data_IF_811605187933
#
_entry.id   IF_811605187933
#
_cell.length_a   1.000
_cell.length_b   1.000
_cell.length_c   1.000
_cell.angle_alpha   90.00
_cell.angle_beta   90.00
_cell.angle_gamma   90.00
#
_symmetry.space_group_name_H-M   'P 1'
#
loop_
_entity.id
_entity.type
_entity.pdbx_description
1 polymer ?
#
# COMPACT_ATOMS: atom_id res chain seq x y z
N UNK A 1 -50.71 0.20 -6.93
CA UNK A 1 -49.97 1.65 -7.66
C UNK A 1 -48.84 0.78 -6.92
N UNK A 2 -48.38 0.14 -6.19
CA UNK A 2 -47.38 -0.34 -5.58
C UNK A 2 -46.49 -1.62 -5.54
N UNK A 3 -45.84 -1.36 -6.73
CA UNK A 3 -44.98 -1.60 -7.70
C UNK A 3 -43.88 -1.34 -8.29
N UNK A 4 -43.05 -0.09 -7.02
CA UNK A 4 -41.86 0.97 -7.42
C UNK A 4 -40.98 1.01 -6.95
N UNK A 5 -41.14 -0.08 -5.64
CA UNK A 5 -40.29 0.50 -3.85
C UNK A 5 -39.30 -0.21 -3.88
N UNK A 6 -39.49 -1.64 -4.86
CA UNK A 6 -38.33 -3.38 -4.88
C UNK A 6 -37.19 -2.71 -5.53
N UNK A 7 -36.54 -1.65 -6.15
CA UNK A 7 -35.10 -0.73 -6.61
C UNK A 7 -34.14 -1.27 -5.18
N UNK A 8 -33.44 -2.23 -5.02
CA UNK A 8 -32.16 -2.89 -4.59
C UNK A 8 -31.46 -1.70 -4.43
N UNK A 9 -31.35 -1.02 -3.16
CA UNK A 9 -30.60 0.17 -3.35
C UNK A 9 -29.11 -0.56 -3.22
N UNK A 10 -27.90 -0.63 -4.81
CA UNK A 10 -27.04 -0.90 -5.14
C UNK A 10 -26.33 0.39 -4.25
N UNK A 11 -25.53 -0.26 -3.23
CA UNK A 11 -24.62 0.36 -2.19
C UNK A 11 -23.60 0.98 -3.07
N UNK A 12 -24.12 2.47 -3.88
CA UNK A 12 -22.63 2.86 -4.35
C UNK A 12 -21.44 2.69 -3.55
N UNK A 13 -20.61 1.86 -4.23
CA UNK A 13 -19.17 1.81 -3.14
C UNK A 13 -18.94 3.01 -3.02
N UNK A 14 -19.32 4.00 -2.20
CA UNK A 14 -18.58 5.40 -1.67
C UNK A 14 -17.15 5.48 -1.34
N UNK A 15 -16.33 5.74 -2.50
CA UNK A 15 -15.13 5.66 -2.20
C UNK A 15 -14.52 6.43 -1.10
N UNK A 16 -14.33 6.28 0.29
CA UNK A 16 -13.96 7.11 1.11
C UNK A 16 -12.88 7.29 1.56
N UNK A 17 -11.92 8.46 1.61
CA UNK A 17 -10.98 8.88 1.48
C UNK A 17 -10.28 7.90 2.84
N UNK A 18 -11.10 7.23 3.99
CA UNK A 18 -10.12 6.49 4.80
C UNK A 18 -9.86 4.96 3.87
N UNK A 19 -10.49 4.35 3.12
CA UNK A 19 -10.24 3.38 2.64
C UNK A 19 -9.56 3.47 1.64
N UNK A 20 -9.29 4.66 0.76
CA UNK A 20 -8.07 4.48 0.28
C UNK A 20 -6.46 4.38 0.67
N UNK A 21 -6.48 4.86 2.04
CA UNK A 21 -5.32 4.95 2.27
C UNK A 21 -4.22 3.52 2.79
N UNK A 22 -5.64 3.03 3.05
CA UNK A 22 -5.05 1.30 2.82
C UNK A 22 -4.73 0.64 2.32
N UNK A 23 -5.70 0.68 1.09
CA UNK A 23 -5.23 0.36 -0.26
C UNK A 23 -4.37 0.71 -1.45
N UNK A 24 -3.65 2.42 -0.74
CA UNK A 24 -2.64 2.78 -0.82
C UNK A 24 -1.68 2.01 -0.51
N UNK A 25 -1.20 2.05 1.02
CA UNK A 25 -0.49 1.15 1.50
C UNK A 25 0.01 0.22 0.74
N UNK A 26 -1.03 -0.70 0.32
CA UNK A 26 -0.66 -1.98 -0.49
C UNK A 26 -0.08 -2.24 -1.41
N UNK A 27 -0.95 -1.09 -2.45
CA UNK A 27 -0.40 -0.77 -4.04
C UNK A 27 0.24 0.20 -4.19
N UNK A 28 0.68 0.88 -3.39
CA UNK A 28 1.94 1.68 -3.86
C UNK A 28 3.14 0.61 -4.26
N UNK A 29 3.38 0.56 -3.06
CA UNK A 29 4.87 -0.66 -3.48
C UNK A 29 4.58 -1.45 -4.42
N UNK A 30 3.57 -1.93 -5.15
CA UNK A 30 3.20 -2.81 -6.05
C UNK A 30 3.38 -2.26 -7.23
N UNK A 31 3.09 -0.94 -7.29
CA UNK A 31 3.15 -0.09 -8.57
C UNK A 31 3.91 0.51 -8.57
N UNK A 32 4.78 1.02 -7.65
CA UNK A 32 6.35 1.21 -7.95
C UNK A 32 7.46 0.35 -8.33
N UNK A 33 7.09 -0.97 -8.30
CA UNK A 33 7.99 -2.07 -8.67
C UNK A 33 7.67 -2.31 -9.76
N UNK A 34 6.29 -2.49 -10.83
CA UNK A 34 6.03 -2.44 -11.70
C UNK A 34 6.47 -1.30 -12.90
N UNK A 35 6.44 0.14 -12.05
CA UNK A 35 7.22 1.25 -12.51
C UNK A 35 8.72 1.62 -13.19
N UNK A 36 8.98 0.31 -11.78
CA UNK A 36 11.05 -0.26 -12.11
C UNK A 36 11.07 -0.69 -13.05
N UNK A 37 10.22 -1.73 -13.47
CA UNK A 37 10.32 -2.31 -14.96
C UNK A 37 10.80 -2.07 -16.00
N UNK A 38 10.50 -0.54 -16.31
CA UNK A 38 10.53 0.37 -17.48
C UNK A 38 11.60 1.31 -17.66
N UNK A 39 12.53 1.23 -16.35
CA UNK A 39 13.73 2.29 -16.34
C UNK A 39 14.77 1.19 -17.24
N UNK A 40 15.47 2.15 -17.74
CA UNK A 40 17.01 1.54 -18.42
C UNK A 40 18.03 0.85 -17.12
N UNK A 41 18.77 -0.07 -17.54
CA UNK A 41 20.07 -0.21 -16.44
C UNK A 41 21.65 -0.15 -16.90
N UNK A 42 21.65 0.64 -17.93
CA UNK A 42 22.65 0.33 -18.86
C UNK A 42 24.15 1.48 -18.55
N UNK A 43 23.97 2.30 -17.37
CA UNK A 43 24.52 3.59 -16.92
C UNK A 43 24.78 3.30 -15.20
N UNK A 44 25.69 4.06 -14.85
CA UNK A 44 25.87 4.36 -13.46
C UNK A 44 24.26 5.46 -12.85
N UNK A 45 24.65 6.56 -13.70
CA UNK A 45 23.35 7.44 -13.73
C UNK A 45 21.59 6.62 -14.09
N UNK A 46 21.84 5.84 -14.43
CA UNK A 46 20.42 4.76 -14.13
C UNK A 46 20.44 4.16 -12.91
N UNK A 47 21.54 3.60 -12.42
CA UNK A 47 21.45 2.77 -10.92
C UNK A 47 21.50 3.48 -10.00
N UNK A 48 21.24 4.53 -9.99
CA UNK A 48 21.39 6.03 -9.03
C UNK A 48 19.36 6.46 -8.76
N UNK A 49 18.96 6.59 -10.40
CA UNK A 49 17.87 6.85 -10.60
C UNK A 49 16.71 5.77 -10.07
N UNK A 50 16.82 4.62 -10.20
CA UNK A 50 16.17 3.42 -9.78
C UNK A 50 15.78 3.31 -8.25
N UNK A 51 17.61 3.88 -8.02
CA UNK A 51 17.73 3.93 -6.27
C UNK A 51 17.05 5.13 -5.67
N UNK A 52 17.21 6.36 -6.25
CA UNK A 52 16.17 7.93 -5.82
C UNK A 52 14.77 7.25 -5.80
N UNK A 53 13.94 6.74 -6.71
CA UNK A 53 12.70 6.04 -6.78
C UNK A 53 12.44 5.20 -6.09
N UNK A 54 13.53 4.03 -5.50
CA UNK A 54 12.77 2.85 -4.38
C UNK A 54 12.98 3.85 -2.98
N UNK A 55 13.83 4.60 -2.53
CA UNK A 55 13.72 5.52 -1.47
C UNK A 55 12.35 6.33 -1.26
N UNK A 56 12.43 7.30 -2.51
CA UNK A 56 11.24 7.94 -2.77
C UNK A 56 9.87 7.22 -2.50
N UNK A 57 9.69 6.00 -2.99
CA UNK A 57 8.56 5.07 -2.82
C UNK A 57 8.66 4.57 -1.12
N UNK A 58 9.97 4.34 -0.56
CA UNK A 58 9.35 3.79 0.43
C UNK A 58 9.26 4.46 1.52
N UNK A 59 9.88 6.09 1.17
CA UNK A 59 9.01 7.58 2.11
C UNK A 59 7.29 7.83 1.83
N UNK A 60 7.70 7.64 0.92
CA UNK A 60 5.88 7.78 0.27
C UNK A 60 4.89 6.68 1.23
N UNK A 61 5.28 5.54 1.12
CA UNK A 61 4.65 4.34 2.23
C UNK A 61 5.11 4.63 3.86
N UNK A 62 6.21 5.43 4.30
CA UNK A 62 5.91 5.79 5.96
C UNK A 62 5.58 7.13 5.68
N UNK A 63 5.00 7.83 4.76
CA UNK A 63 4.29 9.10 5.19
C UNK A 63 2.75 8.88 5.29
N UNK A 64 2.41 7.91 4.35
CA UNK A 64 1.21 7.27 4.39
C UNK A 64 0.86 6.30 6.16
N UNK A 65 1.62 5.98 6.34
CA UNK A 65 1.53 5.03 7.48
C UNK A 65 1.37 5.74 9.21
N UNK A 66 2.06 7.14 8.77
CA UNK A 66 2.00 8.34 9.60
C UNK A 66 1.06 9.26 9.80
N UNK A 67 0.54 9.31 8.50
CA UNK A 67 -0.56 10.58 8.43
C UNK A 67 -2.17 9.16 8.91
N UNK A 68 -1.76 7.71 8.66
CA UNK A 68 -2.67 7.03 8.99
C UNK A 68 -2.73 7.08 10.37
N UNK A 69 -1.61 6.80 11.13
CA UNK A 69 -1.12 6.73 12.88
C UNK A 69 -1.93 8.12 13.48
N UNK A 70 -1.78 9.22 12.82
CA UNK A 70 -2.19 10.37 13.20
C UNK A 70 -3.76 10.36 13.05
N UNK A 71 -4.68 9.49 12.09
CA UNK A 71 -5.88 9.81 12.38
C UNK A 71 -6.47 8.36 12.69
N UNK A 72 -6.04 7.85 13.56
CA UNK A 72 -6.13 6.60 13.91
C UNK A 72 -6.49 6.90 15.55
N UNK A 73 -6.32 7.76 15.85
CA UNK A 73 -5.94 8.43 17.74
C UNK A 73 -7.66 8.79 17.86
N UNK A 74 -8.47 9.32 17.22
CA UNK A 74 -9.93 9.70 16.66
C UNK A 74 -10.55 8.36 17.11
N UNK A 75 -10.05 7.24 16.87
CA UNK A 75 -11.09 5.79 16.83
C UNK A 75 -10.51 4.98 17.66
N UNK A 76 -11.13 5.29 19.00
CA UNK A 76 -10.49 4.61 20.31
C UNK A 76 -11.48 3.65 20.03
N UNK A 77 -11.54 2.01 19.77
CA UNK A 77 -12.03 1.01 20.46
C UNK A 77 -12.70 -0.33 19.44
N UNK A 78 -13.12 0.09 18.20
CA UNK A 78 -13.36 -1.00 17.30
C UNK A 78 -12.34 -0.78 15.77
N UNK A 79 -12.45 -1.68 15.04
CA UNK A 79 -11.74 -1.39 13.56
C UNK A 79 -11.60 -0.21 12.89
N UNK A 80 -10.30 0.66 12.51
CA UNK A 80 -10.43 1.33 11.91
C UNK A 80 -9.78 1.06 10.81
N UNK A 81 -10.41 2.27 9.53
CA UNK A 81 -10.06 2.47 8.13
C UNK A 81 -10.58 0.75 7.45
N UNK A 82 -11.98 0.53 7.32
CA UNK A 82 -12.33 -1.01 7.06
C UNK A 82 -13.01 -0.81 5.84
N UNK A 83 -12.31 -1.46 5.10
CA UNK A 83 -13.00 -1.28 3.37
C UNK A 83 -12.90 -2.89 2.97
N UNK A 84 -14.41 -3.29 3.13
CA UNK A 84 -14.97 -4.24 2.69
C UNK A 84 -15.69 -4.69 0.78
N UNK A 85 -14.86 -5.48 0.16
CA UNK A 85 -15.29 -5.33 -1.07
C UNK A 85 -15.22 -6.98 -1.54
N UNK A 86 -16.64 -7.07 -2.13
CA UNK A 86 -16.88 -8.37 -2.69
C UNK A 86 -15.70 -9.10 -3.77
N UNK A 87 -15.30 -9.75 -3.53
CA UNK A 87 -14.31 -10.62 -4.59
C UNK A 87 -14.53 -11.67 -5.18
N UNK A 88 -14.94 -12.94 -4.71
CA UNK A 88 -15.52 -13.66 -5.39
C UNK A 88 -16.81 -13.75 -4.63
N UNK A 89 -18.27 -13.34 -5.35
CA UNK A 89 -19.28 -13.74 -4.55
C UNK A 89 -19.60 -14.95 -4.56
N UNK A 90 -18.98 -15.81 -5.81
CA UNK A 90 -19.76 -17.56 -6.01
C UNK A 90 -19.28 -18.46 -4.91
N UNK A 91 -17.66 -17.54 -4.61
CA UNK A 91 -17.73 -18.69 -2.85
C UNK A 91 -17.72 -17.67 -1.73
N UNK A 92 -18.59 -17.26 -1.41
CA UNK A 92 -18.73 -16.00 -0.33
C UNK A 92 -17.53 -15.40 -0.11
N UNK A 93 -16.66 -15.16 -1.29
CA UNK A 93 -15.39 -14.52 -0.44
C UNK A 93 -15.14 -12.76 -0.68
N UNK A 94 -14.52 -12.20 0.39
CA UNK A 94 -14.87 -10.50 0.41
C UNK A 94 -13.07 -10.05 0.41
N UNK A 95 -13.04 -9.09 -0.38
CA UNK A 95 -11.38 -8.53 0.29
C UNK A 95 -11.93 -7.79 1.58
N UNK A 96 -11.45 -8.07 2.48
CA UNK A 96 -11.54 -7.21 3.92
C UNK A 96 -10.78 -6.73 4.63
N UNK A 97 -10.38 -5.83 4.62
CA UNK A 97 -9.35 -4.82 5.26
C UNK A 97 -9.80 -4.28 6.35
N UNK A 98 -9.30 -4.22 7.38
CA UNK A 98 -9.64 -3.49 8.68
C UNK A 98 -8.04 -3.22 9.46
N UNK A 99 -7.77 -2.41 10.47
CA UNK A 99 -6.46 -1.95 10.97
C UNK A 99 -7.21 -1.87 12.67
N UNK A 100 -6.26 -2.62 13.32
CA UNK A 100 -6.68 -2.36 14.98
C UNK A 100 -5.73 -1.73 15.30
N UNK A 101 -5.09 -1.60 16.91
CA UNK A 101 -4.32 -0.66 17.02
C UNK A 101 -3.16 -1.52 17.43
N UNK A 102 -2.98 -3.09 17.26
CA UNK A 102 -1.63 -3.81 16.86
C UNK A 102 -1.54 -3.61 15.32
N UNK A 103 -1.76 -3.85 14.65
CA UNK A 103 -2.03 -3.78 13.07
C UNK A 103 -1.51 -2.47 12.32
N UNK A 104 -1.87 -1.34 13.39
CA UNK A 104 -1.38 0.07 12.77
C UNK A 104 -0.17 0.44 13.23
N UNK A 105 0.17 -0.36 14.74
CA UNK A 105 1.56 -0.34 15.09
C UNK A 105 2.44 -1.39 13.92
N UNK A 106 2.00 -2.06 13.59
CA UNK A 106 3.04 -3.53 13.01
C UNK A 106 3.10 -2.40 11.26
N UNK A 107 2.10 -1.65 11.18
CA UNK A 107 2.27 -0.94 9.31
C UNK A 107 3.76 -0.10 9.36
N UNK A 108 3.29 0.65 10.56
CA UNK A 108 4.11 2.07 10.92
C UNK A 108 6.07 1.11 11.06
N UNK A 109 5.81 -0.12 11.98
CA UNK A 109 7.10 -0.74 12.14
C UNK A 109 7.68 -1.27 10.18
N UNK A 110 6.74 -1.60 9.85
CA UNK A 110 7.08 -2.24 8.84
C UNK A 110 7.67 -1.56 7.83
N UNK A 111 6.72 -0.01 7.73
CA UNK A 111 7.31 1.07 6.41
C UNK A 111 8.79 1.47 6.77
N UNK A 112 8.86 1.74 8.09
CA UNK A 112 9.92 2.37 8.84
C UNK A 112 11.05 1.20 8.43
N UNK A 113 11.20 0.21 8.37
CA UNK A 113 12.29 -1.03 8.16
C UNK A 113 12.43 -0.90 6.72
N UNK A 114 10.93 -1.06 6.16
CA UNK A 114 11.06 -1.13 4.38
C UNK A 114 12.10 0.37 4.27
N UNK A 115 12.08 1.33 4.78
CA UNK A 115 12.76 2.55 4.19
C UNK A 115 14.57 2.40 4.72
N UNK A 116 14.47 2.05 5.81
CA UNK A 116 16.12 1.59 6.18
C UNK A 116 16.59 0.45 5.40
N UNK A 117 15.51 -0.29 5.06
CA UNK A 117 16.53 -1.34 4.16
C UNK A 117 16.89 -0.91 2.95
N UNK A 118 16.16 -0.18 2.61
CA UNK A 118 16.27 0.51 1.12
C UNK A 118 17.72 1.75 1.37
N UNK A 119 17.66 2.52 2.13
CA UNK A 119 18.56 3.30 2.60
C UNK A 119 19.87 2.31 2.87
N UNK A 120 20.12 1.08 3.51
CA UNK A 120 21.26 0.42 3.39
C UNK A 120 21.83 0.07 2.48
N UNK A 121 20.85 -0.79 1.48
CA UNK A 121 20.74 -1.15 0.55
C UNK A 121 21.67 -0.15 -0.56
N UNK A 122 22.40 0.96 -0.13
CA UNK A 122 23.29 1.82 -0.97
C UNK A 122 24.73 1.02 -1.54
N UNK A 123 25.01 -0.48 -1.14
CA UNK A 123 26.15 -0.65 -1.66
C UNK A 123 25.63 -1.73 -2.25
N UNK A 124 24.65 -1.99 -2.73
CA UNK A 124 24.30 -2.82 -3.74
C UNK A 124 24.73 -2.77 -5.34
N UNK A 125 25.46 -3.54 -6.06
CA UNK A 125 26.30 -3.01 -7.08
C UNK A 125 25.70 -3.42 -8.28
N UNK A 126 25.08 -5.14 -8.53
CA UNK A 126 24.44 -5.89 -9.33
C UNK A 126 23.02 -6.06 -9.11
N UNK A 127 22.76 -6.16 -10.20
CA UNK A 127 21.44 -6.68 -10.84
C UNK A 127 20.29 -5.75 -9.77
N UNK A 128 20.94 -4.34 -9.48
CA UNK A 128 19.97 -3.21 -8.56
C UNK A 128 18.75 -3.36 -8.97
N UNK A 129 18.24 -2.93 -10.27
CA UNK A 129 17.22 -3.13 -10.58
C UNK A 129 15.79 -4.12 -10.11
N UNK A 130 16.68 -5.49 -10.22
CA UNK A 130 16.02 -6.73 -9.71
C UNK A 130 15.64 -6.60 -7.96
N UNK A 131 16.74 -6.37 -8.00
CA UNK A 131 16.83 -6.42 -6.13
C UNK A 131 15.72 -5.14 -5.53
N UNK A 132 15.70 -3.48 -6.05
CA UNK A 132 14.52 -2.98 -5.82
C UNK A 132 13.11 -3.20 -6.16
N UNK A 133 13.17 -3.67 -6.84
CA UNK A 133 11.83 -4.87 -7.52
C UNK A 133 10.95 -5.42 -6.43
N UNK A 134 11.97 -6.82 -6.06
CA UNK A 134 11.78 -8.02 -5.17
C UNK A 134 11.58 -6.95 -3.89
N UNK A 135 12.27 -6.06 -3.42
CA UNK A 135 12.52 -5.17 -1.91
C UNK A 135 10.59 -4.60 -2.29
N UNK A 136 10.33 -3.83 -2.89
CA UNK A 136 9.12 -3.42 -3.05
C UNK A 136 7.79 -4.33 -3.15
N UNK A 137 8.05 -5.40 -3.70
CA UNK A 137 7.45 -6.29 -3.80
C UNK A 137 7.07 -6.86 -2.39
N UNK A 138 8.43 -7.48 -1.51
CA UNK A 138 8.23 -7.67 -0.94
C UNK A 138 7.70 -6.72 0.60
N UNK A 139 7.60 -4.89 0.34
CA UNK A 139 6.87 -4.39 1.17
C UNK A 139 5.61 -4.63 0.61
N UNK A 140 4.90 -4.64 -0.33
CA UNK A 140 3.26 -5.38 -0.57
C UNK A 140 2.73 -6.08 0.38
N UNK A 141 3.24 -7.51 1.24
CA UNK A 141 2.96 -8.29 1.39
C UNK A 141 3.26 -8.74 2.84
#
# INVERSE_FOLDING_TARGET
MTLLEAIPQATTPTVQLPTLLLSGMVWVPALAAIGLLFFPTRTDAHRERIRSFAIGTAALVLALAVVMWYGFRDQSGTFAYEETRPWLPAAGSSYHLGVDGVSMAMLLLSAFLFLFAVLASGRVREQVKEYFILLLILETG
#
